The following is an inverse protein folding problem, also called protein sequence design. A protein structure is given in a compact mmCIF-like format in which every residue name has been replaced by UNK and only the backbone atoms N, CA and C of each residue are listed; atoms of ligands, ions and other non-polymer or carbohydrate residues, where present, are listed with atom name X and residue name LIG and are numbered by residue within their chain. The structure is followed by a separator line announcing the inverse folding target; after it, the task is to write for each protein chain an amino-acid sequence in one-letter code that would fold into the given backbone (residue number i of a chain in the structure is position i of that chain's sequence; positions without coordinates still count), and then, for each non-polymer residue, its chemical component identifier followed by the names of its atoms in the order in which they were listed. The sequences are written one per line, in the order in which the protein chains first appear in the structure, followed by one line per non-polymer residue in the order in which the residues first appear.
data_IF_273802872999
#
_entry.id   IF_273802872999
#
_cell.length_a   1.000
_cell.length_b   1.000
_cell.length_c   1.000
_cell.angle_alpha   90.00
_cell.angle_beta   90.00
_cell.angle_gamma   90.00
#
_symmetry.space_group_name_H-M   'P 1'
#
loop_
_entity.id
_entity.type
_entity.pdbx_description
1 polymer ?
#
# COMPACT_ATOMS: atom_id res chain seq x y z
N UNK A 1 22.09 -13.00 -11.52
CA UNK A 1 21.38 -13.99 -12.53
C UNK A 1 19.63 -14.26 -12.80
N UNK A 2 19.03 -14.73 -11.86
CA UNK A 2 17.73 -14.98 -12.11
C UNK A 2 16.33 -14.18 -12.16
N UNK A 3 17.10 -12.88 -11.37
CA UNK A 3 16.10 -10.80 -11.59
C UNK A 3 16.57 -10.92 -13.34
N UNK A 4 17.62 -11.26 -13.72
CA UNK A 4 17.79 -10.72 -15.42
C UNK A 4 17.38 -12.01 -16.38
N UNK A 5 16.76 -13.15 -15.83
CA UNK A 5 16.55 -14.26 -16.90
C UNK A 5 14.85 -13.55 -17.01
N UNK A 6 14.29 -13.43 -15.43
CA UNK A 6 12.76 -12.68 -15.31
C UNK A 6 12.78 -11.36 -16.31
N UNK A 7 13.53 -10.76 -15.96
CA UNK A 7 13.47 -9.02 -16.45
C UNK A 7 13.47 -9.36 -18.13
N UNK A 8 13.95 -10.03 -18.52
CA UNK A 8 13.94 -10.92 -20.14
C UNK A 8 12.91 -11.77 -20.60
N UNK A 9 12.11 -12.44 -19.47
CA UNK A 9 11.21 -12.78 -19.63
C UNK A 9 9.60 -11.96 -20.18
N UNK A 10 9.81 -10.45 -18.96
CA UNK A 10 8.77 -9.85 -18.65
C UNK A 10 8.81 -8.64 -19.74
N UNK A 11 10.08 -8.56 -20.64
CA UNK A 11 10.61 -7.42 -21.68
C UNK A 11 9.83 -8.05 -22.94
N UNK A 12 9.76 -9.49 -23.58
CA UNK A 12 8.70 -10.20 -24.41
C UNK A 12 7.05 -10.00 -24.19
N UNK A 13 6.59 -9.43 -23.32
CA UNK A 13 5.20 -9.32 -22.49
C UNK A 13 4.97 -7.64 -22.68
N UNK A 14 5.83 -7.08 -21.91
CA UNK A 14 5.61 -5.43 -21.53
C UNK A 14 6.43 -4.76 -22.40
N UNK A 15 5.63 -3.22 -23.21
CA UNK A 15 6.48 -2.09 -23.26
C UNK A 15 7.50 -0.85 -22.40
N UNK A 16 8.85 -0.49 -22.85
CA UNK A 16 9.52 0.27 -22.34
C UNK A 16 9.19 1.29 -21.09
N UNK A 17 8.15 1.89 -21.50
CA UNK A 17 7.80 2.41 -19.82
C UNK A 17 6.32 1.79 -18.79
N UNK A 18 6.39 0.85 -19.44
CA UNK A 18 5.72 -0.15 -18.66
C UNK A 18 6.88 -1.14 -17.89
N UNK A 19 7.90 -1.05 -18.67
CA UNK A 19 8.81 -1.78 -18.16
C UNK A 19 9.04 -1.12 -16.50
N UNK A 20 9.87 -0.10 -16.94
CA UNK A 20 10.15 0.55 -15.87
C UNK A 20 9.12 0.28 -14.86
N UNK A 21 7.97 0.60 -14.89
CA UNK A 21 6.61 0.43 -14.13
C UNK A 21 6.69 -0.81 -13.29
N UNK A 22 6.55 -2.08 -14.84
CA UNK A 22 6.57 -3.41 -14.16
C UNK A 22 8.01 -4.32 -13.83
N UNK A 23 8.83 -3.73 -13.21
CA UNK A 23 10.13 -3.94 -12.62
C UNK A 23 9.62 -3.29 -11.66
N UNK A 24 9.06 -2.03 -11.57
CA UNK A 24 9.03 -1.80 -9.62
C UNK A 24 7.65 -2.37 -9.38
N UNK A 25 7.06 -2.75 -9.99
CA UNK A 25 5.37 -3.61 -9.83
C UNK A 25 6.14 -5.47 -8.79
N UNK A 26 6.92 -5.72 -10.27
CA UNK A 26 7.58 -7.05 -10.15
C UNK A 26 8.59 -7.17 -8.59
N UNK A 27 9.19 -6.23 -8.45
CA UNK A 27 9.97 -6.09 -7.47
C UNK A 27 9.20 -5.97 -6.33
N UNK A 28 8.03 -5.29 -6.23
CA UNK A 28 6.91 -5.02 -5.34
C UNK A 28 6.51 -6.64 -4.52
N UNK A 29 6.00 -7.17 -5.51
CA UNK A 29 5.35 -7.95 -5.92
C UNK A 29 5.79 -9.82 -5.46
N UNK A 30 7.73 -9.26 -5.27
CA UNK A 30 8.60 -10.68 -5.22
C UNK A 30 9.01 -9.85 -3.73
N UNK A 31 9.38 -8.48 -3.07
CA UNK A 31 9.65 -8.54 -2.24
C UNK A 31 8.34 -8.84 -1.62
N UNK A 32 6.95 -8.56 -1.78
CA UNK A 32 5.55 -8.81 -0.57
C UNK A 32 5.67 -10.54 -0.08
N UNK A 33 5.91 -11.50 -1.67
CA UNK A 33 5.85 -12.89 -1.76
C UNK A 33 6.89 -13.04 -1.06
N UNK A 34 8.27 -12.78 -0.76
CA UNK A 34 9.68 -13.05 0.01
C UNK A 34 9.23 -13.03 1.55
N UNK A 35 8.59 -11.72 1.76
CA UNK A 35 8.19 -11.48 2.97
C UNK A 35 7.00 -12.39 3.51
N UNK A 36 6.01 -12.62 2.55
CA UNK A 36 4.99 -13.81 3.08
C UNK A 36 5.60 -15.33 2.84
N UNK A 37 6.86 -15.52 2.23
CA UNK A 37 7.45 -16.79 2.34
C UNK A 37 8.14 -16.90 3.56
N UNK A 38 8.56 -15.81 4.29
CA UNK A 38 9.55 -15.96 5.12
C UNK A 38 8.44 -15.79 6.61
N UNK A 39 7.17 -15.24 6.45
CA UNK A 39 6.22 -15.72 7.68
C UNK A 39 6.06 -16.59 7.49
N UNK A 40 5.37 -17.27 6.53
CA UNK A 40 5.00 -18.89 6.25
C UNK A 40 6.30 -19.86 7.23
N UNK A 41 7.37 -19.54 7.08
CA UNK A 41 9.00 -20.12 7.41
C UNK A 41 8.76 -19.92 8.36
N UNK A 42 8.20 -19.01 9.47
CA UNK A 42 8.36 -18.57 10.59
C UNK A 42 7.19 -19.03 11.43
N UNK A 43 6.62 -19.25 11.18
CA UNK A 43 5.02 -19.61 11.58
C UNK A 43 5.06 -21.21 11.45
N UNK A 44 5.67 -21.80 10.85
CA UNK A 44 6.17 -22.84 10.75
C UNK A 44 7.38 -23.79 11.90
N UNK A 45 8.31 -22.85 11.60
CA UNK A 45 9.00 -22.89 13.32
C UNK A 45 8.88 -22.85 14.03
N UNK A 46 7.76 -22.21 14.78
CA UNK A 46 7.12 -22.16 15.84
C UNK A 46 6.03 -23.12 16.22
N UNK A 47 6.16 -24.04 14.98
CA UNK A 47 5.63 -25.42 15.76
C UNK A 47 6.60 -26.53 15.39
N UNK A 48 7.51 -26.48 16.51
CA UNK A 48 8.45 -27.05 16.74
C UNK A 48 8.25 -29.64 16.38
N UNK A 49 6.91 -29.57 16.56
CA UNK A 49 6.30 -30.68 16.28
C UNK A 49 5.84 -31.32 15.44
N UNK A 50 5.81 -30.20 13.95
CA UNK A 50 5.56 -30.39 13.03
C UNK A 50 6.55 -31.08 11.70
N UNK A 51 7.74 -30.66 12.36
CA UNK A 51 8.85 -30.96 10.90
C UNK A 51 8.87 -32.71 11.94
N UNK A 52 8.60 -33.04 12.21
CA UNK A 52 8.63 -35.06 12.44
C UNK A 52 7.98 -35.54 11.50
N UNK A 53 6.88 -34.80 10.88
CA UNK A 53 5.55 -35.63 10.06
C UNK A 53 5.41 -35.36 8.54
N UNK A 54 6.48 -34.42 8.39
CA UNK A 54 6.32 -33.48 7.17
C UNK A 54 7.36 -34.08 6.51
N UNK A 55 7.08 -35.02 5.59
CA UNK A 55 8.03 -35.77 4.27
C UNK A 55 8.66 -34.69 3.06
N UNK A 56 9.37 -33.44 3.60
CA UNK A 56 9.81 -32.32 2.61
C UNK A 56 10.33 -32.66 1.64
N UNK A 57 10.10 -33.79 0.83
CA UNK A 57 10.98 -34.39 -0.07
C UNK A 57 10.56 -33.66 -1.62
N UNK A 58 9.49 -33.69 -1.81
CA UNK A 58 8.86 -33.04 -3.21
C UNK A 58 8.59 -31.74 -3.61
N UNK A 59 8.85 -30.79 -2.31
CA UNK A 59 8.49 -29.38 -2.44
C UNK A 59 10.13 -28.72 -2.47
N UNK A 60 11.23 -29.53 -1.60
CA UNK A 60 12.41 -28.64 -1.69
C UNK A 60 13.02 -28.66 -2.90
N UNK A 61 12.77 -29.51 -3.99
CA UNK A 61 13.53 -29.87 -5.15
C UNK A 61 12.90 -28.41 -6.12
N UNK A 62 11.82 -27.74 -5.80
CA UNK A 62 11.17 -26.92 -6.47
C UNK A 62 11.77 -25.38 -5.54
N UNK A 63 12.84 -25.35 -4.94
CA UNK A 63 12.75 -23.77 -4.09
C UNK A 63 14.27 -23.90 -3.79
N UNK A 64 14.50 -22.38 -4.52
CA UNK A 64 16.15 -22.28 -4.36
C UNK A 64 17.12 -22.47 -3.47
N UNK A 65 16.49 -22.20 -2.20
CA UNK A 65 17.24 -21.75 -0.95
C UNK A 65 18.22 -23.26 -0.37
N UNK A 66 16.59 -24.09 -0.76
CA UNK A 66 17.17 -25.69 -0.49
C UNK A 66 18.33 -26.40 -1.05
N UNK A 67 18.52 -25.94 -2.72
CA UNK A 67 19.50 -26.02 -3.52
C UNK A 67 21.08 -25.63 -3.12
N UNK A 68 21.29 -24.22 -2.47
CA UNK A 68 22.22 -23.68 -2.22
C UNK A 68 22.49 -24.21 -0.73
N UNK A 69 21.48 -24.70 0.16
CA UNK A 69 21.28 -25.23 1.21
C UNK A 69 22.01 -26.86 1.69
N UNK A 70 21.76 -27.60 0.62
CA UNK A 70 22.50 -28.57 0.16
C UNK A 70 24.07 -28.73 -0.03
N UNK A 71 24.45 -28.07 -0.80
CA UNK A 71 26.01 -27.66 -0.37
C UNK A 71 26.41 -27.30 0.48
N UNK A 72 26.16 -26.16 1.57
CA UNK A 72 26.32 -25.87 3.01
C UNK A 72 26.23 -27.31 3.74
N UNK A 73 25.07 -28.26 3.91
CA UNK A 73 24.90 -29.30 4.97
C UNK A 73 25.88 -30.43 4.21
N UNK A 74 26.61 -30.67 2.69
CA UNK A 74 27.27 -31.57 2.63
C UNK A 74 28.72 -31.28 3.09
N UNK A 75 29.11 -29.83 3.08
CA UNK A 75 30.16 -29.53 3.61
C UNK A 75 30.38 -29.65 5.22
N UNK A 76 29.34 -29.23 5.51
CA UNK A 76 29.12 -29.36 7.32
C UNK A 76 28.91 -30.68 8.09
N UNK A 77 28.55 -31.47 7.27
CA UNK A 77 27.84 -32.92 7.99
C UNK A 77 28.72 -34.06 7.23
N UNK A 78 29.77 -33.98 6.36
CA UNK A 78 29.94 -34.80 5.48
C UNK A 78 29.03 -35.85 5.50
N UNK A 79 28.22 -36.08 5.28
CA UNK A 79 26.88 -36.75 5.18
C UNK A 79 26.25 -36.76 3.82
N UNK A 80 26.84 -38.09 2.59
CA UNK A 80 26.15 -37.47 1.35
C UNK A 80 25.03 -38.72 1.21
N UNK A 81 23.70 -38.01 1.36
CA UNK A 81 22.73 -38.31 0.82
C UNK A 81 21.81 -37.95 -1.03
N UNK A 82 21.42 -39.14 -1.27
CA UNK A 82 21.03 -38.80 -2.71
C UNK A 82 20.14 -37.46 -3.01
N UNK A 83 19.22 -36.98 -1.91
CA UNK A 83 18.71 -35.72 -2.40
C UNK A 83 19.22 -34.92 -2.10
N UNK A 84 20.73 -34.54 -1.47
CA UNK A 84 21.36 -33.63 -1.02
C UNK A 84 22.72 -33.62 -2.55
N UNK A 85 22.53 -34.74 -2.85
CA UNK A 85 23.62 -34.95 -3.93
C UNK A 85 22.72 -33.99 -5.23
N UNK A 86 21.23 -34.21 -5.42
CA UNK A 86 20.47 -34.11 -6.97
C UNK A 86 20.30 -32.58 -6.34
N UNK A 87 20.16 -32.03 -5.32
CA UNK A 87 19.87 -30.19 -4.56
C UNK A 87 20.98 -29.71 -5.57
N UNK A 88 22.29 -30.17 -4.86
CA UNK A 88 23.53 -29.48 -4.79
C UNK A 88 23.73 -29.31 -6.50
N UNK A 89 23.87 -30.51 -7.20
CA UNK A 89 23.50 -30.43 -8.90
C UNK A 89 22.92 -29.04 -9.77
N UNK A 90 21.33 -29.19 -8.92
CA UNK A 90 20.57 -27.93 -9.50
C UNK A 90 21.18 -26.82 -9.00
N UNK A 91 21.74 -26.32 -7.63
CA UNK A 91 22.01 -25.10 -7.35
C UNK A 91 23.75 -24.59 -8.56
N UNK A 92 23.72 -25.66 -8.97
CA UNK A 92 25.17 -25.35 -9.69
C UNK A 92 24.64 -25.28 -11.18
N UNK A 93 23.75 -25.82 -11.71
CA UNK A 93 23.40 -25.97 -13.70
C UNK A 93 22.56 -24.71 -14.41
N UNK A 94 21.22 -24.62 -12.57
CA UNK A 94 20.36 -23.74 -12.95
C UNK A 94 20.42 -22.32 -13.11
N UNK A 95 21.39 -21.87 -12.49
CA UNK A 95 22.14 -20.28 -12.71
C UNK A 95 22.87 -20.43 -13.77
N UNK A 96 24.08 -21.28 -14.29
CA UNK A 96 24.71 -21.51 -15.93
C UNK A 96 23.85 -21.65 -16.39
N UNK A 97 22.72 -22.22 -16.68
CA UNK A 97 21.73 -22.59 -17.99
C UNK A 97 20.79 -21.11 -18.21
N UNK A 98 21.05 -20.12 -16.98
CA UNK A 98 19.98 -18.85 -16.71
C UNK A 98 20.71 -18.08 -17.51
N UNK A 99 22.18 -17.96 -17.19
CA UNK A 99 23.15 -17.06 -17.72
C UNK A 99 23.22 -17.22 -19.44
N UNK A 100 23.39 -18.24 -19.63
CA UNK A 100 23.09 -18.60 -21.60
C UNK A 100 21.95 -18.72 -21.95
N UNK A 101 20.84 -18.80 -21.35
CA UNK A 101 19.67 -18.07 -21.92
C UNK A 101 19.63 -16.21 -21.84
N UNK A 102 20.44 -15.71 -20.94
CA UNK A 102 20.05 -14.41 -20.97
C UNK A 102 21.04 -13.82 -22.18
N UNK A 103 22.42 -14.21 -22.25
CA UNK A 103 23.38 -13.68 -23.57
C UNK A 103 22.71 -14.05 -24.93
N UNK A 104 21.98 -15.24 -25.01
CA UNK A 104 21.00 -15.72 -26.18
C UNK A 104 20.07 -14.60 -26.79
N UNK A 105 19.38 -14.16 -25.61
CA UNK A 105 17.77 -13.43 -25.73
C UNK A 105 18.36 -11.74 -25.76
N UNK A 106 19.65 -11.15 -25.02
CA UNK A 106 20.02 -10.09 -25.56
C UNK A 106 19.74 -9.24 -26.64
N UNK A 107 20.19 -10.05 -28.13
CA UNK A 107 19.51 -9.05 -29.31
C UNK A 107 18.27 -8.89 -29.65
N UNK A 108 17.81 -10.11 -29.16
CA UNK A 108 16.09 -10.15 -29.24
C UNK A 108 15.38 -8.83 -28.50
N UNK A 109 15.90 -8.56 -27.25
CA UNK A 109 15.64 -7.27 -26.77
C UNK A 109 15.71 -6.15 -26.99
N UNK A 110 17.19 -5.94 -27.83
CA UNK A 110 17.51 -4.30 -28.34
C UNK A 110 16.30 -4.48 -30.05
N UNK A 111 16.02 -5.53 -30.34
CA UNK A 111 14.84 -5.10 -31.53
C UNK A 111 13.52 -5.20 -31.39
N UNK A 112 13.13 -5.19 -30.17
CA UNK A 112 11.95 -5.29 -29.56
C UNK A 112 11.60 -3.70 -29.10
N UNK A 113 12.60 -3.14 -28.30
CA UNK A 113 12.92 -2.18 -27.65
C UNK A 113 12.79 -0.78 -28.77
N UNK A 114 13.46 -1.21 -29.98
CA UNK A 114 13.44 0.07 -31.55
C UNK A 114 11.75 0.03 -31.90
N UNK A 115 11.10 -1.69 -32.14
CA UNK A 115 9.75 -1.71 -32.35
C UNK A 115 8.67 -0.55 -31.24
N UNK A 116 8.88 -0.57 -30.08
CA UNK A 116 8.20 -0.05 -28.95
C UNK A 116 8.37 1.71 -28.77
N UNK A 117 8.97 1.92 -29.72
CA UNK A 117 9.16 3.94 -29.59
C UNK A 117 8.73 4.49 -30.55
N UNK A 118 7.79 3.30 -31.22
CA UNK A 118 6.87 4.15 -32.67
C UNK A 118 5.68 3.83 -32.33
N UNK A 119 4.93 3.27 -31.39
CA UNK A 119 3.42 2.65 -31.06
C UNK A 119 3.14 3.39 -29.62
N UNK A 120 2.81 4.90 -29.66
CA UNK A 120 2.32 5.26 -28.59
C UNK A 120 1.14 6.18 -28.99
N UNK A 121 0.11 5.62 -29.43
CA UNK A 121 -1.46 6.09 -29.76
C UNK A 121 -2.47 4.71 -29.49
N UNK A 122 -3.12 4.65 -28.24
CA UNK A 122 -4.78 4.54 -28.65
C UNK A 122 -4.48 3.24 -27.43
N UNK A 123 -5.49 4.15 -26.18
CA UNK A 123 -6.00 3.39 -25.16
C UNK A 123 -7.43 4.01 -25.28
N UNK A 124 -8.66 3.34 -25.23
CA UNK A 124 -10.10 3.79 -25.54
C UNK A 124 -9.96 4.08 -23.67
N UNK A 125 -10.91 5.71 -23.33
CA UNK A 125 -10.91 5.83 -21.93
C UNK A 125 -12.30 5.63 -21.57
N UNK A 126 -12.53 4.30 -21.29
CA UNK A 126 -13.87 3.96 -20.52
C UNK A 126 -14.31 4.96 -19.93
N UNK A 127 -15.56 5.82 -19.88
CA UNK A 127 -16.21 6.73 -19.62
C UNK A 127 -16.82 5.77 -18.12
N UNK A 128 -16.31 6.20 -17.27
CA UNK A 128 -16.58 5.53 -15.40
C UNK A 128 -18.05 6.52 -14.83
N UNK A 129 -19.05 5.84 -14.47
CA UNK A 129 -20.09 6.61 -14.04
C UNK A 129 -20.47 6.20 -12.20
N UNK A 130 -19.50 5.89 -11.85
CA UNK A 130 -19.53 5.57 -10.50
C UNK A 130 -18.92 6.75 -9.49
N UNK A 131 -17.50 7.58 -10.00
CA UNK A 131 -17.52 8.13 -9.07
C UNK A 131 -18.45 9.80 -9.36
N UNK A 132 -19.54 9.76 -10.22
CA UNK A 132 -19.98 11.06 -10.74
C UNK A 132 -21.64 11.10 -9.24
N UNK A 133 -22.03 9.33 -9.34
CA UNK A 133 -23.18 9.87 -8.31
C UNK A 133 -22.68 9.83 -6.84
N UNK A 134 -21.26 9.72 -6.28
CA UNK A 134 -21.02 10.26 -5.15
C UNK A 134 -20.48 11.26 -4.80
N UNK A 135 -19.99 11.68 -6.00
CA UNK A 135 -19.75 13.84 -6.24
C UNK A 135 -21.03 14.43 -5.27
N UNK A 136 -22.43 13.61 -5.75
CA UNK A 136 -23.02 14.60 -5.42
C UNK A 136 -23.70 14.54 -3.87
N UNK A 137 -23.40 13.34 -3.41
CA UNK A 137 -23.71 13.11 -1.94
C UNK A 137 -22.71 13.38 -1.46
N UNK A 138 -21.60 13.46 -1.28
CA UNK A 138 -20.14 13.99 -0.40
C UNK A 138 -20.07 15.82 -0.57
N UNK A 139 -20.02 16.25 -1.56
CA UNK A 139 -19.69 17.83 -2.38
C UNK A 139 -21.02 18.08 -2.32
N UNK A 140 -20.92 19.32 -2.08
CA UNK A 140 -21.59 20.68 -1.53
C UNK A 140 -21.91 21.87 -2.88
N UNK A 141 -20.70 21.91 -3.38
CA UNK A 141 -20.83 22.71 -4.37
C UNK A 141 -19.99 22.23 -5.70
N UNK A 142 -20.58 23.03 -6.94
CA UNK A 142 -20.49 22.73 -8.16
C UNK A 142 -19.34 22.31 -8.36
N UNK A 143 -18.60 23.97 -8.21
CA UNK A 143 -17.16 23.68 -8.39
C UNK A 143 -15.87 21.87 -7.59
N UNK A 144 -16.68 22.20 -6.23
CA UNK A 144 -16.46 20.80 -5.49
C UNK A 144 -16.74 19.66 -6.53
N UNK A 145 -17.95 19.34 -6.77
CA UNK A 145 -18.18 18.51 -7.54
C UNK A 145 -17.15 17.93 -8.63
N UNK A 146 -17.16 18.80 -9.71
CA UNK A 146 -16.11 18.97 -10.77
C UNK A 146 -14.95 18.88 -10.53
N UNK A 147 -14.28 19.08 -9.25
CA UNK A 147 -12.76 19.00 -8.83
C UNK A 147 -12.96 17.70 -8.52
N UNK A 148 -13.95 16.44 -7.60
CA UNK A 148 -14.23 15.75 -7.30
C UNK A 148 -14.13 14.49 -8.06
N UNK A 149 -14.43 14.70 -9.12
CA UNK A 149 -14.64 13.68 -10.46
C UNK A 149 -13.53 13.65 -11.20
N UNK A 150 -12.45 15.18 -11.06
CA UNK A 150 -11.44 15.14 -11.47
C UNK A 150 -10.10 14.02 -10.93
N UNK A 151 -9.87 14.49 -9.83
CA UNK A 151 -9.14 14.03 -8.32
C UNK A 151 -9.73 12.25 -8.66
N UNK A 152 -10.90 11.58 -8.41
CA UNK A 152 -11.22 10.53 -8.28
C UNK A 152 -10.75 10.08 -9.32
N UNK A 153 -10.25 10.39 -10.92
CA UNK A 153 -9.99 10.15 -11.66
C UNK A 153 -8.32 10.15 -11.67
N UNK A 154 -7.86 11.26 -11.28
CA UNK A 154 -6.56 10.88 -11.50
C UNK A 154 -5.96 10.07 -10.62
N UNK A 155 -6.25 9.40 -9.48
CA UNK A 155 -6.52 8.62 -8.64
C UNK A 155 -6.30 7.36 -8.74
N UNK A 156 -7.04 6.96 -10.16
CA UNK A 156 -7.16 5.98 -11.17
C UNK A 156 -6.06 5.68 -12.08
N UNK A 157 -5.57 6.39 -12.84
CA UNK A 157 -4.89 7.15 -13.76
C UNK A 157 -3.49 7.11 -13.62
N UNK A 158 -3.20 8.27 -12.67
CA UNK A 158 -1.66 8.65 -12.32
C UNK A 158 -0.90 7.15 -11.54
N UNK A 159 -0.18 7.09 -12.21
CA UNK A 159 0.96 5.35 -12.18
C UNK A 159 1.53 5.99 -11.02
N UNK A 160 2.35 6.99 -10.35
CA UNK A 160 2.89 6.79 -9.48
C UNK A 160 2.62 7.72 -7.88
N UNK A 161 0.93 7.84 -8.11
CA UNK A 161 0.06 7.74 -7.18
C UNK A 161 -0.24 6.13 -6.73
N UNK A 162 -0.62 5.67 -7.87
CA UNK A 162 -1.02 4.36 -7.45
C UNK A 162 0.07 3.70 -6.85
N UNK A 163 1.53 3.42 -7.65
CA UNK A 163 2.58 2.94 -7.12
C UNK A 163 2.55 3.06 -5.79
N UNK A 164 2.83 4.31 -5.53
CA UNK A 164 2.82 4.83 -3.98
C UNK A 164 1.89 4.47 -3.02
N UNK A 165 0.97 4.55 -3.64
CA UNK A 165 -0.55 4.35 -2.17
C UNK A 165 -0.92 2.18 -2.30
N UNK A 166 -0.86 1.67 -3.18
CA UNK A 166 -1.07 0.74 -3.86
C UNK A 166 -0.18 -0.19 -3.15
N UNK A 167 1.14 0.19 -2.79
CA UNK A 167 2.54 -0.67 -2.12
C UNK A 167 2.41 -0.37 -0.32
N UNK A 168 2.14 1.14 -0.06
CA UNK A 168 1.53 1.45 1.29
C UNK A 168 0.51 0.35 1.80
N UNK A 169 -0.39 0.59 1.07
CA UNK A 169 -1.66 -0.47 1.33
C UNK A 169 -1.22 -2.09 0.93
N UNK A 170 -0.41 -2.66 0.19
CA UNK A 170 -0.03 -4.12 0.51
C UNK A 170 0.49 -4.52 1.13
N UNK A 171 1.82 -3.46 1.95
CA UNK A 171 2.81 -3.85 2.96
C UNK A 171 1.96 -3.61 4.09
N UNK A 172 1.26 -2.95 4.61
CA UNK A 172 0.61 -2.88 5.76
C UNK A 172 -0.68 -3.55 5.99
N UNK A 173 -1.35 -4.27 5.08
CA UNK A 173 -2.17 -4.97 5.03
C UNK A 173 -1.60 -6.61 5.44
N UNK A 174 -0.75 -6.67 4.44
CA UNK A 174 0.20 -8.07 5.16
C UNK A 174 0.88 -8.28 6.42
N UNK A 175 1.32 -7.15 7.15
CA UNK A 175 1.70 -7.02 8.59
C UNK A 175 0.64 -7.01 9.48
N UNK A 176 -0.26 -6.55 8.65
CA UNK A 176 -1.81 -6.88 9.77
C UNK A 176 -2.83 -8.30 9.75
N UNK A 177 -2.71 -9.04 8.40
CA UNK A 177 -3.19 -10.48 8.38
C UNK A 177 -2.21 -11.24 9.66
N UNK A 178 -0.80 -10.82 9.29
CA UNK A 178 0.25 -11.87 10.08
C UNK A 178 0.03 -11.61 11.68
N UNK A 179 -0.45 -10.68 12.11
CA UNK A 179 0.01 -10.15 13.34
C UNK A 179 -1.67 -10.76 14.05
N UNK A 180 -2.80 -10.64 12.86
CA UNK A 180 -4.07 -11.29 13.39
C UNK A 180 -4.01 -12.44 13.80
N UNK A 181 -3.33 -13.56 12.87
CA UNK A 181 -3.22 -14.61 12.78
C UNK A 181 -2.78 -15.76 14.17
N UNK A 182 -1.70 -14.43 14.31
CA UNK A 182 -0.74 -15.34 15.62
C UNK A 182 -1.25 -14.60 16.66
N UNK A 183 -2.31 -14.04 17.47
CA UNK A 183 -2.43 -12.97 18.35
C UNK A 183 -3.49 -12.89 18.68
N UNK A 184 -4.67 -13.72 18.02
CA UNK A 184 -6.04 -13.54 17.87
C UNK A 184 -6.49 -14.30 19.67
N UNK A 185 -6.12 -15.31 19.93
CA UNK A 185 -6.48 -15.99 20.63
C UNK A 185 -5.81 -14.97 22.09
N UNK A 186 -4.70 -14.60 22.30
CA UNK A 186 -4.16 -13.96 23.61
C UNK A 186 -4.56 -12.66 23.84
N UNK A 187 -4.95 -12.04 22.82
CA UNK A 187 -5.48 -10.20 22.49
C UNK A 187 -6.41 -10.07 23.02
N UNK A 188 -7.71 -10.95 23.06
CA UNK A 188 -8.86 -11.05 22.96
C UNK A 188 -9.81 -9.61 22.67
N UNK A 189 -10.32 -8.39 23.13
CA UNK A 189 -11.23 -7.33 22.58
C UNK A 189 -9.76 -6.70 22.13
N UNK A 190 -8.77 -6.34 22.89
CA UNK A 190 -7.20 -5.58 22.35
C UNK A 190 -6.79 -5.52 21.08
N UNK A 191 -6.97 -6.69 20.65
CA UNK A 191 -6.87 -6.73 18.95
C UNK A 191 -7.45 -5.24 17.82
N UNK A 192 -8.73 -4.92 18.18
CA UNK A 192 -9.01 -3.72 18.07
C UNK A 192 -8.10 -2.72 18.02
N UNK A 193 -6.57 -2.69 18.58
CA UNK A 193 -5.37 -1.69 18.35
C UNK A 193 -4.91 -2.01 17.06
N UNK A 194 -4.61 -3.14 16.39
CA UNK A 194 -4.06 -3.16 15.03
C UNK A 194 -4.65 -2.88 13.85
N UNK A 195 -6.03 -2.50 14.11
CA UNK A 195 -6.82 -1.68 12.92
C UNK A 195 -5.95 0.07 12.98
N UNK A 196 -5.04 0.56 14.07
CA UNK A 196 -4.51 1.86 13.91
C UNK A 196 -2.96 1.36 13.19
N UNK A 197 -2.86 0.09 12.79
CA UNK A 197 -1.74 -0.23 11.50
C UNK A 197 -2.39 0.42 10.56
N UNK A 198 -3.82 0.50 9.69
CA UNK A 198 -4.43 1.33 8.93
C UNK A 198 -4.16 2.72 8.67
N UNK A 199 -4.55 3.02 9.81
CA UNK A 199 -4.92 4.43 10.34
C UNK A 199 -2.97 5.13 9.71
N UNK A 200 -2.24 4.64 10.17
CA UNK A 200 -0.71 5.07 9.79
C UNK A 200 -0.34 5.07 7.97
N UNK A 201 -1.27 4.57 7.30
CA UNK A 201 -1.16 4.49 5.69
C UNK A 201 -1.89 5.96 5.46
N UNK A 202 -2.72 6.53 6.59
CA UNK A 202 -3.84 7.95 5.73
C UNK A 202 -2.84 8.95 5.42
N UNK A 203 -1.81 9.35 6.12
CA UNK A 203 -0.88 10.51 5.93
C UNK A 203 -0.33 10.29 4.84
N UNK A 204 0.33 8.86 4.62
CA UNK A 204 1.23 8.62 3.29
C UNK A 204 0.39 9.22 1.83
N UNK A 205 -0.46 8.45 2.11
CA UNK A 205 -1.94 8.34 1.04
C UNK A 205 -2.33 9.94 0.71
N UNK A 206 -2.27 10.99 1.38
CA UNK A 206 -3.04 12.91 1.51
C UNK A 206 -1.68 13.32 1.32
N UNK A 207 -0.47 13.08 1.76
CA UNK A 207 0.68 13.43 1.23
C UNK A 207 1.14 13.11 -0.21
N UNK A 208 0.74 11.62 -0.99
CA UNK A 208 0.82 11.30 -2.22
C UNK A 208 0.29 12.53 -3.45
N UNK A 209 -0.99 13.14 -2.13
CA UNK A 209 -1.81 13.65 -3.53
C UNK A 209 -0.74 14.90 -4.04
N UNK A 210 -0.07 15.34 -3.60
CA UNK A 210 1.00 16.69 -3.32
C UNK A 210 1.25 16.30 -5.06
N UNK A 211 2.46 14.65 -5.61
CA UNK A 211 3.45 14.69 -6.43
C UNK A 211 2.34 14.48 -7.82
N UNK A 212 3.09 14.15 -8.68
CA UNK A 212 2.83 13.65 -9.98
C UNK A 212 3.97 14.06 -11.01
N UNK A 213 4.32 13.06 -12.01
CA UNK A 213 5.51 13.30 -12.51
C UNK A 213 4.77 13.98 -13.83
N UNK A 214 3.51 14.23 -14.10
CA UNK A 214 3.23 15.44 -14.84
C UNK A 214 2.92 16.47 -14.31
N UNK A 215 3.65 16.90 -13.44
CA UNK A 215 3.22 18.11 -12.58
C UNK A 215 2.85 19.48 -13.72
N UNK A 216 3.37 19.61 -14.41
CA UNK A 216 3.99 20.74 -15.22
C UNK A 216 2.01 21.15 -16.11
N UNK A 217 0.99 19.86 -15.72
CA UNK A 217 -0.58 19.80 -16.35
C UNK A 217 -1.08 20.74 -15.46
N UNK A 218 -0.82 20.52 -13.97
CA UNK A 218 -1.33 21.74 -12.80
C UNK A 218 -1.37 22.59 -13.33
N UNK A 219 -0.61 23.60 -14.22
CA UNK A 219 -1.27 24.48 -15.19
C UNK A 219 -2.22 24.79 -15.51
N UNK A 220 -3.17 24.13 -15.34
CA UNK A 220 -5.10 24.11 -15.46
C UNK A 220 -5.49 24.58 -14.29
N UNK A 221 -5.06 24.88 -13.39
CA UNK A 221 -5.48 25.35 -12.14
C UNK A 221 -5.19 26.83 -12.21
N UNK A 222 -4.69 27.41 -13.42
CA UNK A 222 -4.41 29.02 -13.23
C UNK A 222 -4.64 29.43 -14.44
N UNK A 223 -5.54 28.48 -15.86
CA UNK A 223 -6.03 28.86 -16.63
C UNK A 223 -7.27 28.71 -17.08
N UNK A 224 -8.36 28.14 -15.43
CA UNK A 224 -9.26 27.72 -15.26
C UNK A 224 -10.29 28.92 -14.67
N UNK A 225 -11.24 29.47 -14.95
CA UNK A 225 -11.82 30.40 -13.76
C UNK A 225 -12.18 29.96 -12.11
N UNK A 226 -11.23 29.44 -11.79
CA UNK A 226 -11.82 28.99 -10.13
C UNK A 226 -11.97 30.21 -9.18
N UNK A 227 -13.35 30.07 -8.69
CA UNK A 227 -13.66 31.22 -7.59
C UNK A 227 -13.61 31.06 -6.40
N UNK A 228 -13.38 29.72 -5.80
CA UNK A 228 -12.86 29.21 -4.92
C UNK A 228 -11.55 28.12 -4.62
N UNK A 229 -10.04 28.33 -4.58
CA UNK A 229 -9.02 27.26 -4.18
C UNK A 229 -9.21 26.06 -3.49
N UNK A 230 -10.16 26.89 -2.29
CA UNK A 230 -10.53 26.00 -0.96
C UNK A 230 -10.85 24.77 -1.85
N UNK A 231 -12.00 25.12 -2.41
CA UNK A 231 -12.94 23.96 -3.12
C UNK A 231 -12.08 22.63 -3.87
N UNK A 232 -10.91 23.85 -4.87
CA UNK A 232 -10.13 22.32 -4.94
C UNK A 232 -9.39 21.51 -3.70
N UNK A 233 -8.92 21.73 -2.94
CA UNK A 233 -8.59 21.20 -1.64
C UNK A 233 -9.51 19.97 -1.07
N UNK A 234 -10.98 20.94 -0.73
CA UNK A 234 -11.76 19.94 0.07
C UNK A 234 -12.24 18.80 -1.24
N UNK A 235 -12.43 19.15 -2.30
CA UNK A 235 -12.53 18.11 -3.37
C UNK A 235 -11.64 16.78 -3.80
N UNK A 236 -10.27 17.74 -3.36
CA UNK A 236 -9.13 16.51 -3.62
C UNK A 236 -9.29 15.28 -2.42
N UNK A 237 -9.25 15.92 -0.75
CA UNK A 237 -9.30 15.03 0.40
C UNK A 237 -10.57 14.16 0.17
N UNK A 238 -11.72 14.60 0.02
CA UNK A 238 -13.22 14.11 -0.02
C UNK A 238 -12.82 13.02 -1.40
N UNK A 239 -12.45 13.26 -2.12
CA UNK A 239 -11.96 11.90 -3.42
C UNK A 239 -10.91 10.91 -2.97
N UNK A 240 -9.79 11.68 -2.04
CA UNK A 240 -8.74 10.52 -2.15
C UNK A 240 -10.10 9.78 -0.41
N UNK A 241 -10.49 10.37 0.25
CA UNK A 241 -11.28 9.78 1.32
C UNK A 241 -12.46 8.71 0.87
N UNK A 242 -13.08 8.88 0.01
CA UNK A 242 -14.53 7.88 -0.72
C UNK A 242 -13.95 6.92 -1.62
N UNK A 243 -12.90 7.22 -2.75
CA UNK A 243 -12.30 5.92 -3.47
C UNK A 243 -11.05 5.24 -2.78
N UNK A 244 -10.60 5.74 -2.13
CA UNK A 244 -9.16 4.89 -1.49
C UNK A 244 -9.52 4.32 0.11
N UNK A 245 -9.18 4.82 1.37
CA UNK A 245 -9.53 5.27 2.90
C UNK A 245 -10.47 4.86 2.71
N UNK A 246 -11.93 5.15 2.81
CA UNK A 246 -13.15 4.72 3.23
C UNK A 246 -13.94 3.34 2.95
N UNK A 247 -13.08 2.93 1.42
CA UNK A 247 -13.79 1.56 1.12
C UNK A 247 -12.40 0.50 1.99
N UNK A 248 -11.13 0.78 1.91
CA UNK A 248 -10.05 0.13 3.12
C UNK A 248 -10.94 0.02 4.04
N UNK A 249 -10.83 1.04 4.91
CA UNK A 249 -11.46 0.67 6.32
C UNK A 249 -12.78 0.15 6.03
N UNK A 250 -13.65 0.18 5.43
CA UNK A 250 -14.83 -1.22 5.42
C UNK A 250 -14.36 -2.09 5.54
N UNK A 251 -13.74 -2.49 4.32
CA UNK A 251 -12.97 -4.05 4.29
C UNK A 251 -12.42 -4.26 5.50
N UNK A 252 -11.72 -3.25 6.03
CA UNK A 252 -10.70 -3.90 7.04
C UNK A 252 -11.95 -4.32 8.45
N UNK A 253 -12.84 -3.67 8.40
CA UNK A 253 -13.55 -3.11 9.73
C UNK A 253 -14.79 -4.15 9.28
N UNK A 254 -15.44 -5.01 8.22
CA UNK A 254 -16.15 -6.47 8.35
C UNK A 254 -15.25 -7.45 8.45
N UNK A 255 -13.95 -7.58 8.29
CA UNK A 255 -13.18 -8.52 8.83
C UNK A 255 -12.78 -8.70 10.19
N UNK A 256 -12.94 -7.53 10.88
CA UNK A 256 -12.87 -7.64 12.46
C UNK A 256 -14.13 -8.02 13.17
N UNK A 257 -15.48 -7.33 12.43
CA UNK A 257 -17.04 -7.86 12.79
C UNK A 257 -17.17 -9.26 13.03
N UNK A 258 -16.71 -9.82 12.13
CA UNK A 258 -16.78 -11.42 11.24
C UNK A 258 -16.34 -12.18 12.77
N UNK A 259 -14.92 -11.29 13.03
CA UNK A 259 -14.08 -12.52 14.03
C UNK A 259 -14.33 -12.18 15.46
N UNK A 260 -14.73 -11.05 15.73
CA UNK A 260 -15.13 -10.53 17.35
C UNK A 260 -16.15 -9.97 17.46
N UNK A 261 -17.21 -10.61 16.92
CA UNK A 261 -18.44 -10.36 17.24
C UNK A 261 -18.89 -8.77 17.42
N UNK A 262 -20.59 -8.04 17.44
CA UNK A 262 -20.72 -6.94 17.96
C UNK A 262 -20.14 -5.96 18.64
N UNK A 263 -19.32 -6.45 19.70
CA UNK A 263 -18.96 -5.86 20.90
C UNK A 263 -17.96 -4.60 20.19
N UNK A 264 -17.55 -4.89 19.54
CA UNK A 264 -16.11 -4.37 19.02
C UNK A 264 -16.64 -3.28 18.24
N UNK A 265 -17.54 -3.11 18.16
CA UNK A 265 -18.73 -1.54 16.98
C UNK A 265 -17.74 -0.77 17.68
N UNK A 266 -18.05 -0.07 18.93
CA UNK A 266 -17.24 1.08 19.50
C UNK A 266 -16.04 1.40 19.33
N UNK A 267 -15.23 0.57 19.46
CA UNK A 267 -13.94 0.65 18.85
C UNK A 267 -13.56 1.16 17.44
N UNK A 268 -14.71 -0.17 16.43
CA UNK A 268 -14.45 0.86 14.74
C UNK A 268 -14.91 1.65 14.89
N UNK A 269 -16.00 2.60 15.62
CA UNK A 269 -16.51 4.22 14.99
C UNK A 269 -15.29 4.61 15.87
N UNK A 270 -14.55 4.83 16.87
CA UNK A 270 -13.70 5.44 17.13
C UNK A 270 -12.51 5.60 16.27
N UNK A 271 -11.96 4.17 15.98
CA UNK A 271 -10.83 4.43 14.75
C UNK A 271 -10.90 5.09 13.56
N UNK A 272 -12.43 5.05 12.88
CA UNK A 272 -12.89 5.52 11.58
C UNK A 272 -12.73 7.13 12.51
N UNK A 273 -13.37 7.70 13.56
CA UNK A 273 -13.27 8.96 13.95
C UNK A 273 -11.77 9.40 14.07
N UNK A 274 -11.03 8.78 14.23
CA UNK A 274 -9.40 9.30 14.63
C UNK A 274 -8.81 9.26 13.05
N UNK A 275 -9.22 7.92 12.40
CA UNK A 275 -9.04 7.91 10.66
C UNK A 275 -9.11 9.33 9.69
N UNK A 276 -10.36 10.30 10.34
CA UNK A 276 -11.28 11.51 9.65
C UNK A 276 -9.96 12.28 10.04
N UNK A 277 -9.82 12.34 11.58
CA UNK A 277 -9.03 13.55 12.19
C UNK A 277 -7.62 13.53 11.79
N UNK A 278 -7.20 12.31 11.43
CA UNK A 278 -5.60 12.37 10.75
C UNK A 278 -5.93 12.55 9.62
N UNK A 279 -6.32 12.47 8.65
CA UNK A 279 -6.79 12.40 7.23
C UNK A 279 -6.94 14.12 7.31
N UNK A 280 -7.33 14.96 8.18
CA UNK A 280 -7.82 16.17 7.80
C UNK A 280 -6.50 16.90 8.91
N UNK A 281 -6.01 16.60 9.74
CA UNK A 281 -4.87 16.98 10.37
C UNK A 281 -3.71 16.62 9.19
N UNK A 282 -3.58 15.91 8.75
CA UNK A 282 -2.24 16.01 8.12
C UNK A 282 -2.73 16.90 6.71
N UNK A 283 -3.66 17.04 6.10
CA UNK A 283 -3.96 18.01 5.01
C UNK A 283 -3.56 19.88 5.69
N UNK A 284 -3.83 19.87 7.00
CA UNK A 284 -3.79 21.67 7.21
C UNK A 284 -2.43 21.20 8.12
N UNK A 285 -1.54 20.88 8.15
CA UNK A 285 0.21 20.26 8.62
C UNK A 285 0.65 20.81 6.77
N UNK A 286 0.30 19.83 6.04
CA UNK A 286 1.17 20.02 4.51
C UNK A 286 0.97 21.61 4.37
N UNK A 287 1.98 22.07 3.18
CA UNK A 287 1.65 23.05 2.78
C UNK A 287 0.69 22.93 1.62
N UNK A 288 -0.19 24.24 1.91
CA UNK A 288 -1.33 24.25 0.77
C UNK A 288 -1.61 24.32 -0.38
N UNK A 289 -0.29 23.85 -1.48
CA UNK A 289 0.19 23.40 -2.69
C UNK A 289 -1.17 22.47 -3.73
N UNK A 290 -1.28 22.98 -4.34
CA UNK A 290 -2.66 22.23 -5.28
C UNK A 290 -2.22 21.37 -5.71
N UNK A 291 -3.24 20.49 -5.32
CA UNK A 291 -2.84 18.66 -5.64
C UNK A 291 -2.53 18.50 -6.96
N UNK A 292 -1.40 17.48 -7.12
CA UNK A 292 -0.68 17.04 -8.74
C UNK A 292 0.23 17.99 -9.17
N UNK A 293 0.78 19.18 -8.35
CA UNK A 293 1.34 20.29 -9.09
C UNK A 293 3.04 19.96 -8.88
N UNK A 294 3.38 19.03 -7.97
CA UNK A 294 4.88 19.27 -7.53
C UNK A 294 5.46 17.64 -8.15
N UNK A 295 6.45 17.91 -8.39
CA UNK A 295 7.47 17.11 -9.29
C UNK A 295 7.80 15.80 -8.02
N UNK A 296 8.16 14.63 -8.25
CA UNK A 296 8.61 13.50 -7.26
C UNK A 296 9.87 14.22 -6.74
N UNK A 297 10.26 15.06 -6.61
CA UNK A 297 12.04 15.30 -6.21
C UNK A 297 12.46 14.90 -5.41
N UNK A 298 13.86 14.69 -5.12
CA UNK A 298 14.23 13.76 -3.63
C UNK A 298 14.29 15.03 -2.24
N UNK A 299 14.77 16.08 -3.10
CA UNK A 299 14.80 17.25 -1.78
C UNK A 299 13.44 17.75 -1.26
N UNK A 300 12.18 17.61 -2.24
CA UNK A 300 11.21 18.20 -1.26
C UNK A 300 10.34 16.55 -0.98
N UNK A 301 10.78 15.69 -0.95
CA UNK A 301 10.37 14.53 0.01
C UNK A 301 10.94 14.09 1.27
N UNK A 302 12.22 14.94 1.55
CA UNK A 302 12.35 14.70 3.11
C UNK A 302 11.40 15.81 3.85
N UNK A 303 10.98 16.88 3.88
CA UNK A 303 9.66 17.41 4.14
C UNK A 303 8.13 17.00 4.10
N UNK A 304 8.48 15.80 3.02
CA UNK A 304 6.99 15.26 3.65
C UNK A 304 7.65 14.00 4.30
N UNK A 305 8.43 13.42 4.34
CA UNK A 305 8.53 12.13 5.13
C UNK A 305 8.72 12.93 6.64
N UNK A 306 9.32 13.90 7.28
CA UNK A 306 9.24 14.95 8.21
C UNK A 306 7.32 14.79 8.78
N UNK A 307 6.93 15.07 7.69
CA UNK A 307 5.55 15.11 7.98
C UNK A 307 4.82 14.01 8.08
N UNK A 308 5.05 12.94 7.32
CA UNK A 308 5.01 11.99 7.58
C UNK A 308 4.73 11.04 8.70
N UNK A 309 5.78 11.06 9.06
CA UNK A 309 6.60 10.52 10.11
C UNK A 309 5.85 10.92 12.02
N UNK A 310 5.81 12.71 11.53
CA UNK A 310 4.55 13.56 12.40
C UNK A 310 3.09 12.81 12.98
N UNK A 311 2.61 12.34 11.76
CA UNK A 311 1.35 11.83 11.92
C UNK A 311 1.47 10.61 11.96
N UNK A 312 2.65 9.83 11.58
CA UNK A 312 2.32 8.71 12.37
C UNK A 312 2.43 8.79 14.20
N UNK A 313 3.37 9.14 14.35
CA UNK A 313 3.53 9.58 15.94
C UNK A 313 2.13 10.21 16.87
N UNK A 314 1.35 11.13 15.81
CA UNK A 314 -0.15 11.64 16.03
C UNK A 314 -1.09 10.53 16.55
N UNK A 315 -0.48 9.19 15.09
CA UNK A 315 -1.23 8.33 15.00
C UNK A 315 -1.15 7.26 16.56
N UNK A 316 0.24 6.72 16.96
CA UNK A 316 0.44 6.34 17.76
C UNK A 316 -0.07 6.57 19.44
N UNK A 317 -0.09 7.89 19.27
CA UNK A 317 -0.71 8.90 20.44
C UNK A 317 -2.28 8.67 20.59
N UNK A 318 -3.12 8.50 19.65
CA UNK A 318 -4.59 8.32 19.53
C UNK A 318 -4.81 6.57 19.63
N UNK A 319 -3.47 6.10 19.42
CA UNK A 319 -4.12 4.64 20.06
C UNK A 319 -3.93 4.45 21.11
N UNK A 320 -3.20 4.78 21.78
CA UNK A 320 -2.48 4.72 23.20
C UNK A 320 -3.88 5.64 24.34
N UNK A 321 -4.22 7.01 23.73
CA UNK A 321 -5.11 7.16 24.64
C UNK A 321 -6.24 6.51 24.63
N UNK A 322 -7.11 5.87 22.86
CA UNK A 322 -7.83 5.04 22.94
C UNK A 322 -7.66 3.51 24.06
N UNK A 323 -6.48 3.61 24.21
CA UNK A 323 -6.14 2.30 24.98
C UNK A 323 -6.73 2.63 26.36
N UNK A 324 -6.12 3.06 26.79
CA UNK A 324 -6.67 3.89 28.21
C UNK A 324 -8.01 3.94 28.38
N UNK A 325 -8.48 5.24 27.40
CA UNK A 325 -9.77 5.05 27.97
C UNK A 325 -10.82 3.90 28.06
N UNK A 326 -10.43 2.94 27.14
CA UNK A 326 -10.80 1.33 27.14
C UNK A 326 -10.87 0.86 28.44
N UNK A 327 -10.08 1.49 29.40
CA UNK A 327 -9.42 0.15 30.81
C UNK A 327 -10.69 0.76 31.23
N UNK A 328 -11.03 1.73 31.33
CA UNK A 328 -12.40 2.53 32.25
C UNK A 328 -13.68 1.91 31.81
N UNK A 329 -13.71 1.33 30.63
CA UNK A 329 -15.65 1.09 30.44
C UNK A 329 -15.69 1.55 29.45
N UNK A 330 -17.11 1.43 29.21
CA UNK A 330 -18.03 1.79 27.96
C UNK A 330 -18.42 3.28 27.87
N UNK A 331 -18.77 3.77 28.87
CA UNK A 331 -18.73 5.50 29.19
C UNK A 331 -18.02 6.31 28.60
N UNK A 332 -16.90 5.62 28.95
CA UNK A 332 -15.69 6.81 28.33
C UNK A 332 -15.32 6.91 27.29
N UNK A 333 -15.51 5.62 26.54
CA UNK A 333 -15.70 5.24 25.47
C UNK A 333 -16.76 5.64 24.36
N UNK A 334 -17.85 5.98 24.78
CA UNK A 334 -19.08 6.99 24.49
C UNK A 334 -18.50 8.55 24.13
N UNK A 335 -18.06 9.13 25.78
CA UNK A 335 -17.75 10.29 25.49
C UNK A 335 -16.86 10.53 24.92
N UNK A 336 -15.60 9.29 24.53
CA UNK A 336 -14.84 9.95 23.48
C UNK A 336 -15.25 10.29 22.10
N UNK A 337 -16.00 9.20 22.12
CA UNK A 337 -17.00 9.28 20.67
C UNK A 337 -17.06 10.84 20.24
N UNK A 338 -17.85 11.23 21.15
CA UNK A 338 -18.37 12.60 21.03
C UNK A 338 -17.49 13.47 20.82
N UNK A 339 -16.25 13.53 21.83
CA UNK A 339 -15.36 14.70 21.83
C UNK A 339 -14.67 14.73 20.58
N UNK A 340 -14.54 13.40 20.04
CA UNK A 340 -13.94 12.74 18.63
C UNK A 340 -14.34 13.37 17.54
N UNK A 341 -16.12 13.38 17.37
CA UNK A 341 -17.15 13.90 16.67
C UNK A 341 -16.56 15.53 16.36
N UNK A 342 -16.50 16.05 17.81
CA UNK A 342 -16.95 17.82 18.28
C UNK A 342 -15.30 17.89 17.15
N UNK A 343 -14.51 17.13 17.72
CA UNK A 343 -13.25 17.80 17.14
C UNK A 343 -13.22 17.87 15.80
N UNK A 344 -13.40 17.16 14.85
CA UNK A 344 -13.78 16.84 13.92
C UNK A 344 -14.27 17.88 12.22
N UNK A 345 -15.35 17.63 13.49
CA UNK A 345 -16.41 19.24 12.91
C UNK A 345 -15.74 20.33 13.15
N UNK A 346 -15.14 20.88 14.05
CA UNK A 346 -14.61 22.32 14.47
C UNK A 346 -12.73 22.18 13.18
N UNK A 347 -12.34 20.89 13.32
CA UNK A 347 -11.21 20.76 12.70
C UNK A 347 -11.32 21.25 11.05
N UNK A 348 -12.39 20.31 10.59
CA UNK A 348 -12.61 20.18 9.21
C UNK A 348 -13.31 22.12 9.24
N UNK A 349 -13.83 22.88 9.96
CA UNK A 349 -14.55 24.30 9.57
C UNK A 349 -13.12 25.24 9.48
N UNK A 350 -11.74 25.04 10.48
CA UNK A 350 -10.74 25.54 10.29
C UNK A 350 -10.08 25.20 9.14
N UNK A 351 -9.86 24.17 9.00
CA UNK A 351 -8.77 23.34 8.14
C UNK A 351 -9.57 24.02 6.46
N UNK A 352 -10.70 24.35 6.38
CA UNK A 352 -11.26 24.99 4.92
C UNK A 352 -11.81 26.45 5.03
N UNK A 353 -12.27 26.96 6.22
CA UNK A 353 -12.09 28.47 5.95
C UNK A 353 -11.87 29.03 5.05
N UNK A 354 -12.69 29.67 4.20
CA UNK A 354 -11.92 30.19 3.23
C UNK A 354 -11.74 31.90 3.48
N UNK A 355 -10.08 32.08 3.33
CA UNK A 355 -9.63 33.35 3.29
C UNK A 355 -9.67 33.99 1.68
#
# INVERSE_FOLDING_TARGET
MFSGLVYLLLLKLFNGSKLKDAITIIHKEVTVSFSLAYIIVMNLSTSINLFESIHFETISYFLPPFWFASLLEIIATKNINKTLLILSFLALVIPLISALIYIKLTPVFEKNLQKLNNESSNKNIKKYKFPIKLSKIICKDKEEIIFFNFFSRMIRVDRDFKATVYTTIGSNLICFFVVLDRYVEDMGVYIYLFLYSYVTIVPTIIIALKFSRNYNASYIYKTIPIKNKMNIHKAAIKACLANIIIPIYIISSIIFINIYEVTVIQHIIIIFLVTIFIAISTFVILNKNLPFSQPPNIFKKNYAILDNYLMIVLTIIMAGIHFVISLFGTLPLNIYIIVLLIINIILYKLAFRVR
#
